data_IF_713373987514
#
_entry.id   IF_713373987514
#
_cell.length_a   1.000
_cell.length_b   1.000
_cell.length_c   1.000
_cell.angle_alpha   90.00
_cell.angle_beta   90.00
_cell.angle_gamma   90.00
#
_symmetry.space_group_name_H-M   'P 1'
#
loop_
_entity.id
_entity.type
_entity.pdbx_description
1 polymer ?
#
# COMPACT_ATOMS: atom_id res chain seq x y z
N UNK A 1 8.07 23.87 -27.45
CA UNK A 1 8.13 23.99 -25.56
C UNK A 1 7.53 22.74 -25.33
N UNK A 2 8.31 21.98 -24.54
CA UNK A 2 7.24 21.07 -23.83
C UNK A 2 6.10 21.01 -23.03
N UNK A 3 5.07 21.16 -23.14
CA UNK A 3 4.08 21.67 -22.51
C UNK A 3 4.23 20.46 -20.92
N UNK A 4 4.61 21.26 -19.43
CA UNK A 4 4.82 19.67 -18.48
C UNK A 4 3.29 19.30 -18.50
N UNK A 5 3.19 18.01 -18.18
CA UNK A 5 2.75 17.15 -19.08
C UNK A 5 0.92 17.49 -18.15
N UNK A 6 0.55 17.97 -18.92
CA UNK A 6 -1.11 18.34 -18.16
C UNK A 6 -1.67 17.12 -18.19
N UNK A 7 -1.35 16.13 -17.88
CA UNK A 7 -2.29 14.70 -17.06
C UNK A 7 -2.46 15.08 -15.86
N UNK A 8 -3.56 15.84 -15.52
CA UNK A 8 -4.55 15.25 -14.31
C UNK A 8 -5.08 13.95 -14.03
N UNK A 9 -4.91 13.57 -12.60
CA UNK A 9 -5.09 12.54 -12.79
C UNK A 9 -6.33 12.83 -11.27
N UNK A 10 -7.75 11.41 -11.04
CA UNK A 10 -8.52 11.77 -10.09
C UNK A 10 -7.37 11.50 -9.01
N UNK A 11 -8.27 12.49 -7.51
CA UNK A 11 -7.64 12.31 -6.24
C UNK A 11 -7.01 11.06 -5.81
N UNK A 12 -7.70 9.57 -6.20
CA UNK A 12 -8.23 7.85 -5.67
C UNK A 12 -6.40 7.83 -6.29
N UNK A 13 -6.23 8.19 -7.71
CA UNK A 13 -5.39 7.59 -8.35
C UNK A 13 -3.68 8.27 -7.44
N UNK A 14 -3.77 9.44 -7.14
CA UNK A 14 -2.74 10.37 -6.90
C UNK A 14 -2.52 9.57 -4.91
N UNK A 15 -3.82 9.68 -4.33
CA UNK A 15 -3.54 8.82 -2.79
C UNK A 15 -2.82 7.54 -3.27
N UNK A 16 -3.42 6.81 -4.14
CA UNK A 16 -2.77 5.42 -3.80
C UNK A 16 -0.98 5.83 -4.73
N UNK A 17 -0.75 6.73 -5.11
CA UNK A 17 0.59 7.07 -5.70
C UNK A 17 1.61 7.65 -4.26
N UNK A 18 1.13 8.27 -3.28
CA UNK A 18 1.41 8.78 -2.57
C UNK A 18 1.40 7.63 -0.99
N UNK A 19 0.74 6.34 -1.53
CA UNK A 19 0.61 5.54 -0.59
C UNK A 19 -0.33 6.20 1.18
N UNK A 20 -1.05 6.40 0.68
CA UNK A 20 -1.98 7.29 2.11
C UNK A 20 -3.97 7.18 1.53
N UNK A 21 -4.68 6.92 2.35
CA UNK A 21 -5.97 6.84 2.43
C UNK A 21 -6.49 7.84 2.28
N UNK A 22 -6.90 8.32 0.85
CA UNK A 22 -7.70 9.29 0.62
C UNK A 22 -8.70 10.16 1.31
N UNK A 23 -9.90 9.17 2.10
CA UNK A 23 -10.96 9.50 2.71
C UNK A 23 -10.37 10.42 4.06
N UNK A 24 -8.87 10.28 4.71
CA UNK A 24 -8.47 11.08 5.60
C UNK A 24 -7.43 11.98 5.22
N UNK A 25 -7.08 12.32 3.57
CA UNK A 25 -6.23 13.17 3.02
C UNK A 25 -7.50 14.49 3.12
N UNK A 26 -7.29 15.84 3.10
CA UNK A 26 -7.76 17.25 3.80
C UNK A 26 -8.95 17.49 2.32
N UNK A 27 -9.95 18.19 2.36
CA UNK A 27 -10.92 18.30 1.11
C UNK A 27 -10.44 18.80 0.04
N UNK A 28 -9.27 19.84 0.08
CA UNK A 28 -8.88 20.29 -1.30
C UNK A 28 -8.34 19.28 -2.03
N UNK A 29 -7.87 18.28 -1.26
CA UNK A 29 -7.08 17.27 -1.91
C UNK A 29 -7.50 16.28 -2.59
N UNK A 30 -9.20 16.05 -1.75
CA UNK A 30 -10.02 14.73 -1.89
C UNK A 30 -11.32 15.38 -3.33
N UNK A 31 -11.15 17.10 -3.83
CA UNK A 31 -12.20 17.40 -4.54
C UNK A 31 -11.30 17.71 -5.88
N UNK A 32 -10.48 18.20 -5.88
CA UNK A 32 -8.89 18.55 -6.93
C UNK A 32 -8.45 17.70 -7.76
N UNK A 33 -8.35 17.83 -9.04
CA UNK A 33 -7.88 16.64 -9.57
C UNK A 33 -6.02 17.03 -9.74
N UNK A 34 -5.02 16.14 -9.78
CA UNK A 34 -3.56 16.38 -9.33
C UNK A 34 -3.03 16.28 -10.55
N UNK A 35 -2.06 17.31 -11.00
CA UNK A 35 -1.52 17.20 -12.04
C UNK A 35 -0.34 16.04 -11.57
N UNK A 36 0.80 15.64 -12.61
CA UNK A 36 1.75 15.10 -12.40
C UNK A 36 2.75 15.59 -11.62
N UNK A 37 3.09 17.23 -11.75
CA UNK A 37 3.69 18.14 -11.41
C UNK A 37 3.38 18.28 -9.99
N UNK A 38 2.38 18.45 -9.80
CA UNK A 38 1.74 18.84 -8.07
C UNK A 38 2.31 17.24 -7.50
N UNK A 39 1.68 15.97 -7.91
CA UNK A 39 1.84 14.93 -7.11
C UNK A 39 3.82 15.05 -6.89
N UNK A 40 4.64 14.93 -7.66
CA UNK A 40 5.73 14.89 -7.43
C UNK A 40 6.52 16.12 -6.50
N UNK A 41 5.82 17.18 -6.63
CA UNK A 41 5.99 18.49 -5.81
C UNK A 41 5.74 17.49 -4.30
N UNK A 42 4.80 16.89 -3.99
CA UNK A 42 4.21 16.59 -2.84
C UNK A 42 5.22 15.38 -2.53
N UNK A 43 5.81 14.86 -3.00
CA UNK A 43 6.56 13.92 -3.18
C UNK A 43 8.17 13.90 -2.57
N UNK A 44 8.22 15.08 -3.06
CA UNK A 44 9.19 16.04 -2.92
C UNK A 44 9.99 16.78 -1.55
N UNK A 45 9.01 17.21 -1.40
CA UNK A 45 8.42 17.81 -0.15
C UNK A 45 7.48 18.03 0.48
N UNK A 46 7.02 17.09 1.11
CA UNK A 46 5.86 16.19 1.81
C UNK A 46 5.41 16.90 3.15
N UNK A 47 4.41 17.94 2.78
CA UNK A 47 3.38 18.73 4.07
C UNK A 47 3.15 17.73 5.14
N UNK A 48 3.12 18.48 6.40
CA UNK A 48 2.63 18.04 7.75
C UNK A 48 1.78 16.98 7.86
N UNK A 49 0.78 17.21 7.20
CA UNK A 49 -0.70 16.45 7.21
C UNK A 49 -0.19 14.74 6.27
N UNK A 50 0.65 14.95 5.12
CA UNK A 50 1.29 13.87 4.58
C UNK A 50 1.69 12.90 5.35
N UNK A 51 3.05 13.47 6.03
CA UNK A 51 3.87 13.09 6.61
C UNK A 51 2.96 12.56 8.26
N UNK A 52 2.01 12.54 8.76
CA UNK A 52 1.25 12.21 9.48
C UNK A 52 0.38 11.37 9.56
N UNK A 53 -0.64 11.25 7.78
CA UNK A 53 -0.60 10.50 7.64
C UNK A 53 -0.08 8.82 7.33
N UNK A 54 1.41 9.31 6.50
CA UNK A 54 1.93 7.75 6.39
C UNK A 54 2.66 7.25 7.64
N UNK A 55 2.77 7.89 8.81
CA UNK A 55 3.30 8.15 9.98
C UNK A 55 2.46 6.95 11.03
N UNK A 56 1.02 8.09 11.05
CA UNK A 56 0.28 7.16 12.05
C UNK A 56 -0.94 7.57 11.88
N UNK A 57 -1.28 7.95 10.89
CA UNK A 57 -3.26 8.30 9.99
C UNK A 57 -3.40 6.51 9.30
N UNK A 58 -4.65 6.15 9.04
CA UNK A 58 -5.62 5.08 8.32
C UNK A 58 -4.55 4.77 7.04
N UNK A 59 -3.95 3.53 7.41
CA UNK A 59 -3.34 3.35 6.39
C UNK A 59 -4.15 2.34 5.07
N UNK A 60 -4.12 2.29 3.40
CA UNK A 60 -4.72 1.65 2.94
C UNK A 60 -4.48 0.39 3.11
N UNK A 61 -5.51 -0.58 2.40
CA UNK A 61 -5.44 -1.92 2.79
C UNK A 61 -4.06 -2.41 2.32
N UNK A 62 -3.26 -1.91 1.16
CA UNK A 62 -1.94 -2.81 0.84
C UNK A 62 -1.06 -2.59 1.82
N UNK A 63 -0.81 -1.43 2.10
CA UNK A 63 0.32 -0.59 3.17
C UNK A 63 -0.60 -2.06 4.62
N UNK A 64 -1.49 -1.87 5.07
CA UNK A 64 -2.20 -2.55 6.04
C UNK A 64 -1.28 -4.14 5.77
N UNK A 65 -1.58 -4.81 4.80
CA UNK A 65 -1.68 -5.97 4.82
C UNK A 65 -0.09 -6.24 4.29
N UNK A 66 1.10 -5.58 3.93
CA UNK A 66 2.71 -5.34 3.97
C UNK A 66 3.06 -5.17 5.36
N UNK A 67 2.33 -4.62 6.16
CA UNK A 67 2.63 -4.30 7.44
C UNK A 67 2.48 -5.17 8.37
N UNK A 68 1.51 -5.82 8.43
CA UNK A 68 1.21 -7.08 8.93
C UNK A 68 1.68 -8.79 8.49
N UNK A 69 2.03 -8.44 7.30
CA UNK A 69 3.21 -9.46 6.18
C UNK A 69 1.71 -10.81 5.92
N UNK A 70 0.89 -10.35 5.37
CA UNK A 70 -0.22 -10.98 4.55
C UNK A 70 -0.83 -10.64 3.56
N UNK A 71 -1.19 -11.04 2.46
CA UNK A 71 -2.01 -10.89 1.14
C UNK A 71 -3.07 -9.91 1.69
N UNK A 72 -3.26 -9.27 0.64
CA UNK A 72 -4.84 -8.58 0.89
C UNK A 72 -5.76 -8.91 1.00
N UNK A 73 -6.20 -10.54 0.35
CA UNK A 73 -7.07 -11.23 0.20
C UNK A 73 -7.20 -12.42 1.73
N UNK A 74 -5.96 -12.47 2.64
CA UNK A 74 -5.87 -13.12 3.53
C UNK A 74 -5.83 -11.94 4.70
N UNK A 75 -6.05 -10.61 4.07
CA UNK A 75 -6.70 -9.52 4.96
C UNK A 75 -8.17 -9.05 5.16
N UNK A 76 -8.79 -9.35 3.93
CA UNK A 76 -10.36 -9.51 3.92
C UNK A 76 -10.87 -11.27 4.63
N UNK A 77 -10.15 -11.86 4.52
CA UNK A 77 -10.64 -13.44 5.52
C UNK A 77 -10.53 -13.01 6.88
N UNK A 78 -9.64 -12.20 7.18
CA UNK A 78 -9.35 -11.49 8.29
C UNK A 78 -10.48 -10.71 9.31
N UNK A 79 -11.36 -10.46 8.75
CA UNK A 79 -12.67 -9.78 8.99
C UNK A 79 -11.58 -8.21 8.37
N UNK A 80 -10.82 -7.95 8.18
CA UNK A 80 -10.15 -6.39 7.98
C UNK A 80 -10.90 -6.00 6.47
N UNK A 81 -11.32 -4.85 6.47
CA UNK A 81 -11.82 -4.83 5.45
C UNK A 81 -11.80 -2.85 5.34
N UNK A 82 -11.55 -2.13 6.11
CA UNK A 82 -11.18 -0.62 6.83
C UNK A 82 -9.49 -0.55 6.73
N UNK A 83 -9.18 0.86 6.62
CA UNK A 83 -7.73 0.96 6.48
C UNK A 83 -7.61 1.09 8.22
N UNK A 84 -6.77 1.01 8.44
CA UNK A 84 -5.85 0.61 9.89
C UNK A 84 -5.37 1.73 10.03
N UNK A 85 -5.08 2.54 11.63
CA UNK A 85 -4.11 3.48 11.83
C UNK A 85 -3.01 2.49 12.65
N UNK A 86 -1.67 2.93 12.85
CA UNK A 86 -0.46 2.59 13.30
C UNK A 86 -0.85 2.14 14.28
N UNK A 87 -1.54 2.21 15.16
CA UNK A 87 -1.85 1.72 16.76
C UNK A 87 -2.75 0.73 16.66
N UNK A 88 -4.05 0.86 15.83
CA UNK A 88 -4.76 -0.86 15.62
C UNK A 88 -4.01 -1.83 14.71
N UNK A 89 -2.52 -1.43 13.94
CA UNK A 89 -1.59 -2.75 13.34
C UNK A 89 -1.11 -3.31 14.57
N UNK A 90 -0.52 -2.26 15.43
CA UNK A 90 -0.27 -2.64 16.95
C UNK A 90 -0.30 -3.45 17.60
N UNK A 91 -1.36 -3.33 17.72
CA UNK A 91 -2.49 -3.90 18.72
C UNK A 91 -2.63 -5.49 18.03
N UNK A 92 -2.83 -5.41 16.53
CA UNK A 92 -2.79 -6.90 16.04
C UNK A 92 -1.49 -7.37 16.05
N UNK A 93 -0.75 -6.98 15.69
CA UNK A 93 0.71 -7.89 16.02
C UNK A 93 0.78 -8.18 17.08
N UNK A 94 0.58 -7.47 18.62
CA UNK A 94 1.13 -8.33 19.67
C UNK A 94 -0.06 -9.23 19.98
N UNK A 95 -1.64 -9.20 19.56
CA UNK A 95 -2.60 -9.85 20.02
C UNK A 95 -2.62 -11.42 19.41
N UNK A 96 -1.75 -11.26 18.20
CA UNK A 96 -1.91 -12.17 17.20
C UNK A 96 -2.95 -13.24 17.34
N UNK A 97 -4.08 -12.90 16.58
CA UNK A 97 -5.29 -13.54 16.37
C UNK A 97 -4.86 -14.84 15.62
N UNK A 98 -5.23 -15.93 15.92
CA UNK A 98 -5.06 -17.15 14.88
C UNK A 98 -5.05 -17.06 13.77
N UNK A 99 -5.85 -16.18 12.54
CA UNK A 99 -6.07 -15.77 11.73
C UNK A 99 -4.64 -15.31 11.08
N UNK A 100 -4.27 -14.48 11.97
CA UNK A 100 -3.68 -13.85 11.73
C UNK A 100 -1.68 -14.54 11.44
N UNK A 101 -1.95 -15.78 12.15
CA UNK A 101 -0.67 -16.55 12.12
C UNK A 101 -0.80 -17.12 11.04
N UNK A 102 -2.18 -17.86 10.63
CA UNK A 102 -2.21 -18.60 9.64
C UNK A 102 -1.77 -18.27 8.18
N UNK A 103 -2.68 -16.99 8.14
CA UNK A 103 -2.46 -16.27 7.45
C UNK A 103 -0.84 -15.81 6.61
N UNK A 104 -0.04 -15.44 7.35
CA UNK A 104 1.60 -15.40 7.52
C UNK A 104 1.91 -16.55 6.85
N UNK A 105 1.50 -17.16 7.58
CA UNK A 105 1.93 -18.70 7.07
C UNK A 105 2.00 -18.80 5.78
N UNK A 106 0.79 -18.67 5.36
CA UNK A 106 0.32 -18.88 4.26
C UNK A 106 0.98 -18.07 2.94
N UNK A 107 1.10 -16.89 3.44
CA UNK A 107 1.99 -15.82 2.49
C UNK A 107 3.19 -16.06 2.72
N UNK A 108 3.80 -16.20 3.53
CA UNK A 108 5.21 -16.84 3.64
C UNK A 108 4.96 -18.14 2.74
N UNK A 109 4.29 -19.61 2.44
CA UNK A 109 4.74 -20.38 1.66
C UNK A 109 4.73 -20.13 0.29
N UNK A 110 3.66 -19.23 -0.19
CA UNK A 110 3.41 -18.46 -1.02
C UNK A 110 4.86 -18.00 -2.27
N UNK A 111 5.03 -17.02 -1.03
CA UNK A 111 6.47 -16.33 -1.23
C UNK A 111 7.37 -17.34 -1.30
N UNK A 112 7.73 -18.49 -1.11
CA UNK A 112 8.79 -19.58 -1.28
C UNK A 112 8.70 -20.46 -2.92
N UNK A 113 7.30 -20.50 -2.27
CA UNK A 113 6.94 -20.96 -3.85
C UNK A 113 6.81 -20.26 -5.42
N UNK A 114 6.82 -18.92 -5.40
CA UNK A 114 7.01 -17.97 -6.28
C UNK A 114 8.76 -17.63 -6.82
N UNK A 115 9.67 -18.07 -5.61
CA UNK A 115 11.22 -17.79 -5.39
C UNK A 115 11.39 -18.70 -6.36
N UNK A 116 10.99 -20.18 -6.13
CA UNK A 116 11.46 -21.76 -6.58
C UNK A 116 11.08 -21.56 -8.30
N UNK A 117 9.67 -21.20 -8.36
CA UNK A 117 9.21 -21.12 -9.82
C UNK A 117 10.03 -19.81 -11.04
N UNK A 118 10.38 -18.75 -10.16
CA UNK A 118 11.22 -17.69 -10.90
C UNK A 118 12.35 -18.49 -11.29
N UNK A 119 12.93 -19.03 -10.11
CA UNK A 119 14.42 -19.43 -10.39
C UNK A 119 14.80 -20.77 -11.61
N UNK A 120 13.19 -21.57 -11.44
CA UNK A 120 13.66 -22.56 -12.40
C UNK A 120 13.22 -21.69 -13.70
N UNK A 121 12.54 -20.60 -14.02
CA UNK A 121 11.77 -20.49 -15.15
C UNK A 121 13.53 -19.02 -15.83
N UNK A 122 14.16 -18.91 -14.48
CA UNK A 122 15.54 -18.04 -15.53
C UNK A 122 16.30 -19.62 -15.60
N UNK A 123 16.60 -20.54 -15.28
CA UNK A 123 17.69 -21.47 -15.57
C UNK A 123 17.03 -22.14 -17.03
N UNK A 124 15.33 -22.21 -17.08
CA UNK A 124 15.25 -22.78 -18.72
C UNK A 124 15.72 -21.59 -19.42
N UNK A 125 15.05 -20.16 -19.34
CA UNK A 125 15.67 -19.25 -20.19
C UNK A 125 17.05 -19.19 -20.49
N UNK A 126 17.80 -19.93 -19.80
CA UNK A 126 19.62 -19.90 -19.89
C UNK A 126 19.61 -20.98 -20.77
N UNK A 127 19.26 -22.08 -20.57
CA UNK A 127 19.85 -23.44 -21.19
C UNK A 127 18.88 -23.20 -22.53
N UNK A 128 17.94 -22.27 -23.00
CA UNK A 128 17.34 -21.89 -24.36
C UNK A 128 17.88 -20.92 -25.17
#
# INVERSE_FOLDING_TARGET
MSRPNAQSMKPATAAKKLDVYLQATPAEFQENAITRAELAALQADPPQWLKDLRKDGPHPKNLVAAKLGVSISGLARGGVEDALTTEQINQLLEEKPDWLVAERESYQAVLREERRVKALRAEQARKS
#
